data_IF_709416342027
#
_entry.id   IF_709416342027
#
_cell.length_a   1.000
_cell.length_b   1.000
_cell.length_c   1.000
_cell.angle_alpha   90.00
_cell.angle_beta   90.00
_cell.angle_gamma   90.00
#
_symmetry.space_group_name_H-M   'P 1'
#
loop_
_entity.id
_entity.type
_entity.pdbx_description
1 polymer ?
#
# COMPACT_ATOMS: atom_id res chain seq x y z
N UNK A 1 -4.50 31.68 14.60
CA UNK A 1 -3.53 30.09 15.00
C UNK A 1 -3.39 29.63 13.57
N UNK A 2 -2.37 29.42 13.43
CA UNK A 2 -1.65 28.31 11.92
C UNK A 2 -1.95 27.27 12.39
N UNK A 3 -2.77 26.60 11.94
CA UNK A 3 -2.57 24.89 12.29
C UNK A 3 -1.18 24.76 11.28
N UNK A 4 -0.16 24.15 12.54
CA UNK A 4 1.01 23.39 11.94
C UNK A 4 0.93 21.78 11.26
N UNK A 5 0.74 21.32 10.22
CA UNK A 5 0.11 19.91 9.90
C UNK A 5 1.82 19.11 9.98
N UNK A 6 1.92 18.29 10.65
CA UNK A 6 3.05 17.53 10.44
C UNK A 6 2.80 16.22 9.94
N UNK A 7 3.61 15.63 8.90
CA UNK A 7 3.55 14.69 8.19
C UNK A 7 4.80 13.59 8.66
N UNK A 8 4.12 12.25 9.32
CA UNK A 8 5.32 11.46 9.56
C UNK A 8 5.10 10.19 8.82
N UNK A 9 6.32 9.30 8.20
CA UNK A 9 6.76 9.12 7.24
C UNK A 9 7.63 7.76 8.02
N UNK A 10 7.12 6.70 7.87
CA UNK A 10 8.14 5.52 8.94
C UNK A 10 7.98 4.64 7.33
N UNK A 11 9.38 4.43 7.89
CA UNK A 11 10.28 3.49 6.76
C UNK A 11 10.38 2.18 6.97
N UNK A 12 10.28 1.37 6.26
CA UNK A 12 10.65 -0.54 6.64
C UNK A 12 11.23 -1.04 5.52
N UNK A 13 12.22 -1.90 6.14
CA UNK A 13 13.21 -2.57 5.17
C UNK A 13 12.07 -3.92 4.29
N UNK A 14 12.21 -4.30 2.95
CA UNK A 14 11.87 -5.23 2.02
C UNK A 14 11.35 -6.29 2.88
N UNK A 15 12.66 -6.63 3.30
CA UNK A 15 12.80 -8.20 4.24
C UNK A 15 12.48 -8.63 5.38
N UNK A 16 11.43 -6.91 6.00
CA UNK A 16 10.92 -7.05 7.53
C UNK A 16 9.24 -7.16 7.00
N UNK A 17 8.72 -6.57 5.75
CA UNK A 17 7.78 -6.29 5.39
C UNK A 17 6.61 -7.07 5.73
N UNK A 18 7.27 -8.25 5.59
CA UNK A 18 6.33 -9.61 5.08
C UNK A 18 5.48 -9.66 7.00
N UNK A 19 6.48 -9.78 7.81
CA UNK A 19 6.43 -9.69 9.26
C UNK A 19 5.75 -8.44 10.00
N UNK A 20 5.60 -7.28 9.34
CA UNK A 20 5.23 -6.22 9.79
C UNK A 20 3.35 -6.17 8.85
N UNK A 21 3.35 -6.55 7.87
CA UNK A 21 2.16 -6.97 7.36
C UNK A 21 1.30 -7.98 7.79
N UNK A 22 1.96 -8.76 8.47
CA UNK A 22 1.32 -10.05 9.12
C UNK A 22 1.01 -9.62 10.51
N UNK A 23 1.83 -8.58 11.52
CA UNK A 23 1.43 -8.01 12.41
C UNK A 23 0.58 -6.86 12.78
N UNK A 24 0.26 -6.30 11.33
CA UNK A 24 -0.82 -5.25 11.44
C UNK A 24 -1.98 -6.06 10.97
N UNK A 25 -1.95 -7.28 9.81
CA UNK A 25 -2.86 -7.93 10.08
C UNK A 25 -3.85 -8.52 11.52
N UNK A 26 -2.91 -8.60 12.26
CA UNK A 26 -2.91 -9.90 13.83
C UNK A 26 -4.05 -8.44 14.83
N UNK A 27 -3.23 -7.27 14.29
CA UNK A 27 -3.82 -5.77 15.14
C UNK A 27 -5.48 -5.91 14.69
N UNK A 28 -5.51 -5.77 12.99
CA UNK A 28 -7.19 -5.42 12.91
C UNK A 28 -7.90 -6.90 13.37
N UNK A 29 -7.08 -7.92 13.33
CA UNK A 29 -7.54 -9.08 13.75
C UNK A 29 -8.46 -9.14 15.65
N UNK A 30 -7.24 -8.76 16.31
CA UNK A 30 -7.72 -8.40 17.49
C UNK A 30 -8.93 -7.22 17.90
N UNK A 31 -8.97 -6.11 17.09
CA UNK A 31 -9.89 -5.07 17.02
C UNK A 31 -11.26 -5.47 16.80
N UNK A 32 -11.19 -6.42 16.24
CA UNK A 32 -12.54 -7.19 15.44
C UNK A 32 -12.77 -8.26 16.46
N UNK A 33 -12.24 -8.90 17.08
CA UNK A 33 -12.37 -9.81 18.23
C UNK A 33 -13.35 -8.69 19.30
N UNK A 34 -12.38 -7.67 20.06
CA UNK A 34 -12.96 -7.17 20.84
C UNK A 34 -13.93 -6.73 20.53
N UNK A 35 -14.48 -5.98 19.44
CA UNK A 35 -15.46 -5.37 18.63
C UNK A 35 -16.64 -6.78 19.08
N UNK A 36 -16.58 -7.92 18.73
CA UNK A 36 -17.03 -9.17 18.74
C UNK A 36 -18.06 -9.17 20.24
N UNK A 37 -16.83 -9.30 21.25
CA UNK A 37 -17.15 -9.26 22.64
C UNK A 37 -17.77 -8.41 23.27
N UNK A 38 -17.52 -7.26 22.59
CA UNK A 38 -18.40 -5.91 23.07
C UNK A 38 -19.49 -5.56 23.18
N UNK A 39 -18.99 -4.66 21.84
CA UNK A 39 -20.09 -3.45 21.21
C UNK A 39 -20.94 -4.55 20.07
N UNK A 40 -21.03 -5.74 19.70
CA UNK A 40 -21.84 -6.75 18.89
C UNK A 40 -22.64 -7.40 19.71
N UNK A 41 -21.77 -7.86 20.66
CA UNK A 41 -22.90 -8.68 21.92
C UNK A 41 -24.09 -7.45 22.74
N UNK A 42 -24.19 -6.84 22.64
CA UNK A 42 -24.46 -5.67 23.14
C UNK A 42 -25.78 -5.30 22.21
N UNK A 43 -25.12 -5.10 20.75
CA UNK A 43 -26.26 -5.35 19.77
C UNK A 43 -27.30 -6.09 19.24
N UNK A 44 -26.58 -7.18 19.61
CA UNK A 44 -27.74 -8.97 19.72
C UNK A 44 -28.86 -8.55 21.12
N UNK A 45 -28.33 -8.16 22.00
CA UNK A 45 -28.79 -8.23 23.46
C UNK A 45 -30.05 -7.06 23.29
N UNK A 46 -30.41 -6.31 22.13
CA UNK A 46 -31.28 -5.06 22.00
C UNK A 46 -32.32 -5.82 21.56
N UNK A 47 -33.47 -6.10 22.54
CA UNK A 47 -34.76 -6.38 21.74
C UNK A 47 -35.41 -4.72 21.52
N UNK A 48 -37.06 -5.76 21.14
CA UNK A 48 -38.30 -4.75 20.36
C UNK A 48 -38.48 -3.68 21.50
N UNK A 49 -38.97 -4.11 22.58
CA UNK A 49 -39.18 -2.83 23.59
C UNK A 49 -37.97 -1.56 23.47
N UNK A 50 -36.79 -2.21 23.08
CA UNK A 50 -35.41 -1.05 23.40
C UNK A 50 -35.27 -0.71 22.42
N UNK A 51 -35.35 -1.37 21.03
CA UNK A 51 -34.58 -0.89 19.64
C UNK A 51 -35.18 0.64 19.35
N UNK A 52 -35.63 1.12 20.24
CA UNK A 52 -36.71 2.60 19.78
C UNK A 52 -35.92 3.85 20.79
N UNK A 53 -34.50 3.06 21.59
CA UNK A 53 -34.46 4.12 22.79
C UNK A 53 -32.99 4.45 22.29
N UNK A 54 -32.73 5.58 23.38
CA UNK A 54 -31.72 6.56 23.15
C UNK A 54 -30.14 5.33 23.25
N UNK A 55 -30.11 4.40 24.23
CA UNK A 55 -29.01 3.44 24.45
C UNK A 55 -29.17 2.62 23.04
N UNK A 56 -30.35 2.16 22.42
CA UNK A 56 -29.92 1.34 21.34
C UNK A 56 -29.56 2.22 20.21
N UNK A 57 -29.38 3.54 19.50
CA UNK A 57 -28.84 4.46 19.12
C UNK A 57 -27.18 5.07 19.47
N UNK A 58 -27.72 4.52 20.18
CA UNK A 58 -25.66 5.04 21.45
C UNK A 58 -24.56 3.76 21.16
N UNK A 59 -25.75 2.37 20.91
CA UNK A 59 -24.70 1.50 20.92
C UNK A 59 -24.14 1.10 19.30
N UNK A 60 -25.41 1.15 18.17
CA UNK A 60 -25.17 1.24 16.94
C UNK A 60 -24.47 2.16 17.01
N UNK A 61 -24.04 3.67 17.41
CA UNK A 61 -23.21 4.07 16.77
C UNK A 61 -21.57 4.03 17.04
N UNK A 62 -21.52 3.91 18.46
CA UNK A 62 -20.06 2.71 18.92
C UNK A 62 -19.83 1.38 17.86
N UNK A 63 -20.67 0.74 17.95
CA UNK A 63 -20.54 -0.64 16.80
C UNK A 63 -19.79 -0.01 15.57
N UNK A 64 -20.49 1.25 14.68
CA UNK A 64 -20.25 1.40 13.29
C UNK A 64 -18.80 1.98 13.67
N UNK A 65 -18.62 2.86 14.97
CA UNK A 65 -17.27 4.25 14.82
C UNK A 65 -15.97 2.53 15.02
N UNK A 66 -16.43 1.05 15.52
CA UNK A 66 -15.55 0.31 15.97
C UNK A 66 -15.47 -0.32 14.22
N UNK A 67 -16.45 -0.69 13.79
CA UNK A 67 -16.08 -1.52 12.29
C UNK A 67 -15.43 -0.44 11.43
N UNK A 68 -15.41 1.19 11.46
CA UNK A 68 -14.67 1.83 10.84
C UNK A 68 -13.13 1.56 11.31
N UNK A 69 -13.00 1.58 12.21
CA UNK A 69 -11.53 1.22 12.84
C UNK A 69 -10.77 0.40 12.22
N UNK A 70 -11.93 -0.83 12.24
CA UNK A 70 -11.43 -2.31 11.52
C UNK A 70 -11.19 -1.76 9.94
N UNK A 71 -11.88 -1.35 9.29
CA UNK A 71 -12.00 -0.74 7.81
C UNK A 71 -10.44 0.05 7.65
N UNK A 72 -10.66 0.82 8.24
CA UNK A 72 -8.89 1.59 8.27
C UNK A 72 -7.87 0.80 8.56
N UNK A 73 -8.39 -0.23 9.41
CA UNK A 73 -6.68 -0.79 9.66
C UNK A 73 -6.77 -2.41 8.85
N UNK A 74 -7.70 -2.63 7.87
CA UNK A 74 -7.62 -3.83 7.18
C UNK A 74 -7.02 -2.90 5.73
N UNK A 75 -7.41 -1.87 5.29
CA UNK A 75 -7.31 -0.72 4.33
C UNK A 75 -5.61 -0.45 4.20
N UNK A 76 -5.12 -0.10 4.96
CA UNK A 76 -3.78 0.05 5.67
C UNK A 76 -2.86 -1.29 4.88
N UNK A 77 -3.29 -2.39 5.68
CA UNK A 77 -2.80 -3.69 5.00
C UNK A 77 -2.86 -3.83 3.54
N UNK A 78 -4.37 -3.70 3.21
CA UNK A 78 -4.40 -4.17 1.42
C UNK A 78 -3.87 -2.87 0.59
N UNK A 79 -3.39 -2.00 1.42
CA UNK A 79 -2.25 -1.04 0.71
C UNK A 79 -0.77 -1.03 0.48
N UNK A 80 -0.76 -1.65 1.87
CA UNK A 80 0.70 -2.19 1.59
C UNK A 80 0.94 -3.36 0.80
N UNK A 81 0.44 -4.14 0.72
CA UNK A 81 0.20 -5.10 -0.28
C UNK A 81 0.34 -5.17 -1.50
N UNK A 82 -0.75 -4.23 -1.86
CA UNK A 82 -0.89 -4.01 -3.28
C UNK A 82 0.63 -2.66 -3.60
N UNK A 83 1.05 -1.94 -2.92
CA UNK A 83 2.15 -1.62 -3.26
C UNK A 83 3.59 -2.53 -3.64
N UNK A 84 3.41 -3.31 -2.63
CA UNK A 84 4.33 -4.83 -2.59
C UNK A 84 4.22 -5.29 -3.89
N UNK A 85 3.00 -5.54 -4.38
CA UNK A 85 2.69 -6.55 -5.62
C UNK A 85 2.95 -5.57 -6.41
N UNK A 86 2.63 -4.59 -7.05
CA UNK A 86 2.92 -3.40 -7.97
C UNK A 86 4.40 -3.38 -8.01
N UNK A 87 5.28 -2.99 -7.01
CA UNK A 87 6.87 -2.63 -6.82
C UNK A 87 7.49 -4.24 -7.21
N UNK A 88 6.78 -5.68 -6.99
CA UNK A 88 7.82 -6.81 -7.48
C UNK A 88 7.24 -7.04 -8.96
N UNK A 89 5.60 -6.41 -9.53
CA UNK A 89 5.62 -6.55 -10.93
C UNK A 89 6.63 -5.56 -11.71
N UNK A 90 6.54 -4.36 -11.61
CA UNK A 90 7.97 -3.47 -12.43
C UNK A 90 8.94 -3.78 -12.10
N UNK A 91 9.43 -4.60 -11.02
CA UNK A 91 10.97 -4.92 -11.01
C UNK A 91 11.50 -6.27 -11.71
N UNK A 92 10.36 -7.13 -11.91
CA UNK A 92 10.30 -8.03 -13.00
C UNK A 92 10.32 -7.23 -14.26
N UNK A 93 9.53 -6.47 -14.95
CA UNK A 93 9.83 -5.57 -16.48
C UNK A 93 11.24 -5.01 -16.34
N UNK A 94 11.26 -4.62 -15.41
CA UNK A 94 12.61 -3.63 -15.66
C UNK A 94 14.06 -4.37 -15.83
N UNK A 95 13.97 -5.93 -15.34
CA UNK A 95 15.08 -6.81 -15.20
C UNK A 95 14.69 -7.28 -17.01
N UNK A 96 13.82 -7.50 -17.40
CA UNK A 96 13.59 -7.98 -18.94
C UNK A 96 14.17 -6.73 -20.09
N UNK A 97 13.87 -5.69 -19.85
CA UNK A 97 14.64 -4.58 -20.91
C UNK A 97 15.62 -4.26 -20.71
N UNK A 98 16.55 -4.30 -19.17
CA UNK A 98 17.95 -4.10 -19.44
C UNK A 98 18.60 -5.58 -19.77
N UNK A 99 18.39 -6.64 -19.94
CA UNK A 99 18.65 -7.56 -21.01
C UNK A 99 18.70 -7.52 -22.12
N UNK A 100 17.81 -6.36 -22.98
CA UNK A 100 17.88 -6.59 -24.18
C UNK A 100 18.96 -6.43 -25.09
N UNK A 101 19.62 -6.42 -26.02
CA UNK A 101 20.97 -6.64 -26.75
C UNK A 101 21.10 -5.20 -26.60
N UNK A 102 22.28 -4.29 -26.66
CA UNK A 102 22.35 -2.68 -26.94
C UNK A 102 22.62 -3.02 -28.50
N UNK A 103 21.94 -1.78 -29.27
CA UNK A 103 22.24 -1.95 -30.38
C UNK A 103 23.68 -1.39 -31.01
N UNK A 104 24.06 -2.06 -32.15
CA UNK A 104 25.73 -2.35 -32.52
C UNK A 104 26.06 -0.50 -32.21
N UNK A 105 27.19 -0.10 -31.77
CA UNK A 105 27.69 1.01 -31.86
C UNK A 105 28.18 1.44 -33.42
N UNK A 106 27.17 2.15 -34.41
CA UNK A 106 27.66 2.39 -35.47
C UNK A 106 28.22 3.66 -35.23
N UNK A 107 30.04 3.38 -35.01
CA UNK A 107 30.63 4.73 -35.05
C UNK A 107 30.83 4.88 -36.77
N UNK A 108 30.51 5.78 -37.01
CA UNK A 108 30.48 7.07 -38.27
C UNK A 108 31.83 6.47 -39.33
N UNK A 109 32.38 5.67 -39.94
CA UNK A 109 33.70 5.45 -40.34
C UNK A 109 34.29 7.12 -41.08
N UNK A 110 35.37 7.63 -40.35
CA UNK A 110 36.00 8.47 -40.80
C UNK A 110 36.67 8.06 -42.22
N UNK A 111 35.85 8.83 -43.31
CA UNK A 111 36.28 8.19 -44.71
C UNK A 111 37.89 9.48 -44.54
N UNK A 112 39.03 8.90 -44.25
CA UNK A 112 40.35 9.11 -44.66
C UNK A 112 40.65 8.64 -46.25
N UNK A 113 39.88 9.78 -47.00
CA UNK A 113 40.69 9.83 -48.04
C UNK A 113 41.51 11.08 -48.70
N UNK A 114 42.66 10.55 -48.38
CA UNK A 114 44.08 11.60 -48.97
C UNK A 114 43.98 12.52 -50.22
N UNK A 115 44.57 13.88 -50.25
CA UNK A 115 45.00 14.24 -51.47
C UNK A 115 45.80 13.59 -51.76
N UNK A 116 46.14 13.39 -52.93
CA UNK A 116 47.40 13.37 -53.89
C UNK A 116 46.72 13.86 -55.50
N UNK A 117 47.02 15.49 -55.90
CA UNK A 117 48.38 15.83 -56.59
C UNK A 117 48.24 14.86 -57.86
N UNK A 118 47.82 15.68 -58.69
CA UNK A 118 48.28 15.29 -60.12
C UNK A 118 48.34 16.23 -60.44
N UNK A 119 49.01 17.70 -60.87
CA UNK A 119 49.41 19.00 -62.08
C UNK A 119 50.44 18.04 -63.02
N UNK A 120 49.76 17.73 -64.28
CA UNK A 120 50.55 18.56 -65.49
C UNK A 120 50.10 18.53 -66.92
#
# INVERSE_FOLDING_TARGET
>A
MNKERVNIQYSIDLNELAGEVVRLMARASSIADAAVQAEFSDLKNIDEKHALSLHAISTVDIARKRLAAIDYALNDVAQIINGYLTFKVQENLQEQVDQSPRPPDVSPLHEDMRAADEGT
#
